data_IF_513021915762
#
_entry.id   IF_513021915762
#
_cell.length_a   1.000
_cell.length_b   1.000
_cell.length_c   1.000
_cell.angle_alpha   90.00
_cell.angle_beta   90.00
_cell.angle_gamma   90.00
#
_symmetry.space_group_name_H-M   'P 1'
#
loop_
_entity.id
_entity.type
_entity.pdbx_description
1 polymer ?
#
# COMPACT_ATOMS: atom_id res chain seq x y z
N UNK A 1 25.42 2.22 56.81
CA UNK A 1 26.05 2.45 55.20
C UNK A 1 24.80 1.55 54.60
N UNK A 2 24.25 1.81 53.16
CA UNK A 2 23.87 0.79 51.99
C UNK A 2 22.63 0.71 52.37
N UNK A 3 21.59 1.56 52.35
CA UNK A 3 20.08 1.10 51.40
C UNK A 3 20.77 1.70 50.06
N UNK A 4 19.98 0.82 49.48
CA UNK A 4 19.42 1.00 47.56
C UNK A 4 20.15 0.49 46.75
N UNK A 5 19.87 -0.69 46.42
CA UNK A 5 19.80 -1.47 44.96
C UNK A 5 18.56 -2.20 44.54
N UNK A 6 17.80 -2.88 45.81
CA UNK A 6 16.79 -3.83 45.48
C UNK A 6 15.44 -3.37 45.10
N UNK A 7 15.25 -2.33 44.93
CA UNK A 7 13.70 -1.62 44.56
C UNK A 7 13.16 -1.14 43.09
N UNK A 8 14.89 -1.31 42.42
CA UNK A 8 14.53 -0.25 41.07
C UNK A 8 14.40 -1.18 39.97
N UNK A 9 14.34 -2.50 40.13
CA UNK A 9 14.30 -3.49 39.20
C UNK A 9 12.60 -3.51 38.91
N UNK A 10 11.86 -3.59 40.06
CA UNK A 10 10.52 -4.42 40.22
C UNK A 10 9.58 -2.98 39.15
N UNK A 11 10.46 -1.72 39.24
CA UNK A 11 9.20 -0.52 38.85
C UNK A 11 9.32 -0.64 37.23
N UNK A 12 10.65 -0.92 36.55
CA UNK A 12 10.77 -0.52 35.22
C UNK A 12 10.31 -1.92 34.47
N UNK A 13 9.12 -2.81 35.12
CA UNK A 13 7.93 -3.70 34.18
C UNK A 13 6.98 -3.34 34.11
N UNK A 14 6.87 -2.46 34.78
CA UNK A 14 4.84 -1.87 35.35
C UNK A 14 4.52 -0.92 34.42
N UNK A 15 5.93 -0.13 33.62
CA UNK A 15 5.13 1.20 32.90
C UNK A 15 5.46 0.70 31.30
N UNK A 16 5.70 -0.56 31.11
CA UNK A 16 5.77 -0.77 29.95
C UNK A 16 4.30 -1.05 29.12
N UNK A 17 3.29 -1.26 29.60
CA UNK A 17 1.77 -0.87 28.96
C UNK A 17 1.50 -0.53 28.85
N UNK A 18 1.83 0.84 28.52
CA UNK A 18 0.82 1.91 27.41
C UNK A 18 1.91 2.77 26.44
N UNK A 19 1.52 2.73 25.39
CA UNK A 19 1.92 3.45 24.07
C UNK A 19 3.47 3.39 23.60
N UNK A 20 3.69 2.18 23.39
CA UNK A 20 4.91 1.81 22.70
C UNK A 20 4.35 1.12 21.27
N UNK A 21 3.13 1.56 20.77
CA UNK A 21 2.71 1.06 19.53
C UNK A 21 2.47 2.41 18.45
N UNK A 22 3.00 3.00 19.30
CA UNK A 22 2.72 4.55 17.56
C UNK A 22 3.89 5.16 17.57
N UNK A 23 5.45 4.18 17.72
CA UNK A 23 6.17 4.88 17.17
C UNK A 23 7.33 4.49 16.25
N UNK A 24 6.91 3.01 15.76
CA UNK A 24 7.82 2.07 14.65
C UNK A 24 6.99 1.92 13.36
N UNK A 25 5.98 3.14 12.66
CA UNK A 25 5.38 2.76 11.58
C UNK A 25 6.52 3.39 10.58
N UNK A 26 7.09 3.22 9.48
CA UNK A 26 7.88 3.79 8.94
C UNK A 26 7.06 4.65 8.15
N UNK A 27 7.75 6.10 7.97
CA UNK A 27 7.08 7.27 7.94
C UNK A 27 6.00 7.20 6.47
N UNK A 28 6.32 6.20 5.70
CA UNK A 28 5.33 5.79 4.20
C UNK A 28 4.05 5.17 4.89
N UNK A 29 3.81 5.28 5.75
CA UNK A 29 2.39 4.70 6.80
C UNK A 29 1.55 5.80 7.63
N UNK A 30 1.94 6.85 7.92
CA UNK A 30 1.58 8.29 8.58
C UNK A 30 -0.23 8.17 8.02
N UNK A 31 -0.31 8.63 6.69
CA UNK A 31 -1.43 8.40 6.16
C UNK A 31 -2.70 7.28 6.55
N UNK A 32 -2.22 6.47 6.52
CA UNK A 32 -3.27 5.29 7.56
C UNK A 32 -3.35 5.69 8.66
N UNK A 33 -2.99 6.20 10.00
CA UNK A 33 -3.11 6.70 11.22
C UNK A 33 -4.17 7.65 11.12
N UNK A 34 -3.82 8.90 10.05
CA UNK A 34 -4.51 10.07 9.93
C UNK A 34 -5.86 9.72 8.94
N UNK A 35 -6.45 8.86 8.39
CA UNK A 35 -7.27 8.15 7.81
C UNK A 35 -8.30 7.49 8.98
N UNK A 36 -7.69 6.80 9.60
CA UNK A 36 -8.30 5.72 10.38
C UNK A 36 -8.98 6.51 11.71
N UNK A 37 -8.52 7.76 11.94
CA UNK A 37 -8.99 8.56 13.07
C UNK A 37 -10.70 8.87 13.15
N UNK A 38 -11.55 8.52 12.60
CA UNK A 38 -13.26 9.01 12.51
C UNK A 38 -13.79 9.49 11.51
N UNK A 39 -15.01 8.93 11.53
CA UNK A 39 -15.98 10.00 10.60
C UNK A 39 -16.14 9.44 9.31
N UNK A 40 -17.36 9.35 8.54
CA UNK A 40 -17.52 9.95 7.42
C UNK A 40 -17.09 11.51 6.59
N UNK A 41 -16.24 11.32 5.53
CA UNK A 41 -16.29 12.43 4.99
C UNK A 41 -17.29 13.73 4.84
N UNK A 42 -16.93 14.43 5.62
CA UNK A 42 -17.71 15.63 5.03
C UNK A 42 -17.56 15.91 3.80
N UNK A 43 -18.73 16.44 2.90
CA UNK A 43 -18.73 17.27 1.89
C UNK A 43 -17.43 18.01 1.00
N UNK A 44 -17.09 18.87 2.23
CA UNK A 44 -16.09 19.68 2.23
C UNK A 44 -15.01 18.73 2.26
N UNK A 45 -14.34 17.96 2.80
CA UNK A 45 -13.04 17.66 3.43
C UNK A 45 -13.61 16.14 2.03
N UNK A 46 -14.59 16.09 1.44
CA UNK A 46 -14.21 15.23 0.07
C UNK A 46 -14.28 15.64 -1.25
N UNK A 47 -14.28 17.09 -1.35
CA UNK A 47 -14.39 17.92 -2.43
C UNK A 47 -12.89 18.09 -2.25
N UNK A 48 -12.18 18.55 -1.36
CA UNK A 48 -10.93 18.93 -1.28
C UNK A 48 -9.74 17.63 -1.44
N UNK A 49 -10.09 16.37 -0.88
CA UNK A 49 -9.62 14.79 -1.46
C UNK A 49 -9.94 14.75 -2.66
N UNK A 50 -10.52 14.88 -3.07
CA UNK A 50 -10.39 15.06 -5.20
C UNK A 50 -10.04 15.81 -5.58
N UNK A 51 -10.06 17.30 -5.17
CA UNK A 51 -9.04 18.13 -5.90
C UNK A 51 -7.55 17.84 -5.71
N UNK A 52 -7.36 17.32 -4.24
CA UNK A 52 -5.72 16.66 -4.30
C UNK A 52 -5.40 15.53 -5.11
N UNK A 53 -6.62 14.71 -5.27
CA UNK A 53 -6.27 13.50 -5.81
C UNK A 53 -5.97 13.88 -7.31
N UNK A 54 -6.90 14.93 -8.21
CA UNK A 54 -6.58 15.32 -9.43
C UNK A 54 -5.62 15.44 -9.76
N UNK A 55 -5.06 16.58 -8.81
CA UNK A 55 -3.75 17.41 -9.21
C UNK A 55 -2.36 16.11 -9.15
N UNK A 56 -2.67 15.22 -8.10
CA UNK A 56 -1.49 14.00 -8.33
C UNK A 56 -1.57 13.40 -9.45
N UNK A 57 -2.67 13.00 -10.32
CA UNK A 57 -3.14 12.16 -11.38
C UNK A 57 -2.67 13.49 -12.80
N UNK A 58 -2.99 14.72 -12.84
CA UNK A 58 -2.48 15.46 -13.75
C UNK A 58 -0.57 15.39 -13.36
N UNK A 59 -0.28 15.56 -12.37
CA UNK A 59 1.14 15.69 -12.33
C UNK A 59 2.26 14.54 -11.99
N UNK A 60 1.57 13.40 -11.78
CA UNK A 60 2.22 12.37 -11.09
C UNK A 60 3.98 11.90 -12.07
N UNK A 61 4.00 11.80 -13.30
CA UNK A 61 4.76 12.16 -14.10
C UNK A 61 5.88 12.80 -14.31
N UNK A 62 5.34 14.59 -13.27
CA UNK A 62 6.61 15.68 -13.29
C UNK A 62 6.60 15.34 -12.67
N UNK A 63 7.50 14.94 -11.30
CA UNK A 63 7.66 15.09 -9.89
C UNK A 63 8.05 16.63 -9.42
N UNK A 64 8.84 17.26 -10.25
CA UNK A 64 9.00 18.96 -9.95
C UNK A 64 8.10 19.51 -9.74
N UNK A 65 7.46 19.76 -11.42
CA UNK A 65 5.60 19.99 -11.25
C UNK A 65 4.46 19.63 -10.76
N UNK A 66 4.44 18.81 -9.92
CA UNK A 66 3.82 18.38 -8.89
C UNK A 66 4.34 18.95 -7.49
N UNK A 67 5.56 18.97 -7.25
CA UNK A 67 5.71 19.24 -6.43
C UNK A 67 6.00 20.94 -6.11
N UNK A 68 5.51 21.81 -6.73
CA UNK A 68 5.36 23.17 -7.11
C UNK A 68 3.83 23.52 -7.27
N UNK A 69 2.93 22.51 -7.38
CA UNK A 69 1.52 22.46 -7.58
C UNK A 69 0.78 22.30 -5.91
N UNK A 70 1.67 21.27 -5.53
CA UNK A 70 1.07 21.27 -3.90
C UNK A 70 2.03 22.09 -2.87
N UNK A 71 3.23 22.76 -3.32
CA UNK A 71 3.49 23.91 -2.84
C UNK A 71 2.38 24.68 -2.74
N UNK A 72 1.87 25.42 -3.93
CA UNK A 72 0.97 26.21 -4.49
C UNK A 72 -0.12 25.99 -3.52
N UNK A 73 -1.02 25.09 -3.46
CA UNK A 73 -2.04 24.78 -2.84
C UNK A 73 -1.91 24.76 -1.21
N UNK A 74 -1.09 24.48 -0.56
CA UNK A 74 -0.65 24.49 0.81
C UNK A 74 -1.04 26.41 1.11
N UNK A 75 -0.38 26.97 0.11
CA UNK A 75 -0.63 28.71 0.13
C UNK A 75 -1.87 28.93 0.38
N UNK A 76 -2.59 28.40 -0.86
CA UNK A 76 -4.26 28.52 -1.33
C UNK A 76 -5.10 28.38 0.04
N UNK A 77 -4.53 26.70 0.14
CA UNK A 77 -5.44 26.17 1.91
C UNK A 77 -4.78 26.83 3.21
N UNK A 78 -4.11 27.94 2.87
CA UNK A 78 -3.44 28.51 4.16
C UNK A 78 -4.36 30.36 4.21
N UNK A 79 -4.84 30.54 3.19
CA UNK A 79 -5.63 31.80 2.44
C UNK A 79 -7.04 31.49 2.89
N UNK A 80 -7.53 30.21 2.28
CA UNK A 80 -8.97 29.60 2.14
C UNK A 80 -9.20 29.42 3.81
N UNK A 81 -7.93 28.87 4.76
CA UNK A 81 -8.30 28.52 6.30
C UNK A 81 -8.18 30.21 7.17
N UNK A 82 -7.74 31.25 6.70
CA UNK A 82 -7.96 32.78 7.34
C UNK A 82 -9.04 32.87 7.15
N UNK A 83 -9.91 32.65 5.78
CA UNK A 83 -10.59 33.62 5.17
C UNK A 83 -11.74 32.36 5.62
N UNK A 84 -11.86 31.63 6.77
CA UNK A 84 -13.20 30.51 6.97
C UNK A 84 -13.84 29.68 6.17
N UNK A 85 -12.95 29.38 5.01
CA UNK A 85 -13.99 28.70 3.79
C UNK A 85 -13.61 26.99 3.53
N UNK A 86 -12.40 26.70 4.52
CA UNK A 86 -12.05 25.77 4.55
C UNK A 86 -11.97 25.39 6.46
N UNK A 87 -12.16 24.15 7.02
CA UNK A 87 -11.93 23.82 8.47
C UNK A 87 -10.66 23.55 9.11
N UNK A 88 -10.25 23.52 10.05
CA UNK A 88 -8.56 23.36 10.46
C UNK A 88 -8.75 22.11 10.52
N UNK A 89 -9.59 21.24 10.27
CA UNK A 89 -8.92 19.63 10.47
C UNK A 89 -9.20 19.33 9.03
N UNK A 90 -9.81 19.79 8.22
CA UNK A 90 -9.80 19.60 6.65
C UNK A 90 -8.31 19.97 5.88
N UNK A 91 -7.86 21.32 6.52
CA UNK A 91 -6.72 21.76 6.37
C UNK A 91 -5.43 20.65 6.70
N UNK A 92 -5.59 20.33 7.92
CA UNK A 92 -4.40 19.42 9.07
C UNK A 92 -4.15 18.45 7.90
N UNK A 93 -5.59 17.68 7.54
CA UNK A 93 -5.13 16.35 6.86
C UNK A 93 -4.81 16.42 5.56
N UNK A 94 -5.40 17.48 5.01
CA UNK A 94 -4.64 17.76 3.49
C UNK A 94 -2.95 18.13 3.51
N UNK A 95 -2.73 19.06 4.74
CA UNK A 95 -1.28 19.46 4.60
C UNK A 95 -0.55 17.99 5.20
N UNK A 96 -0.95 17.08 5.98
CA UNK A 96 -0.48 15.86 6.04
C UNK A 96 -0.26 14.99 4.61
N UNK A 97 -1.00 15.02 3.86
CA UNK A 97 -1.00 14.37 3.04
C UNK A 97 0.29 14.85 2.27
N UNK A 98 0.02 16.34 1.52
CA UNK A 98 0.92 16.83 0.79
C UNK A 98 2.43 16.90 1.32
N UNK A 99 2.63 16.63 2.40
CA UNK A 99 3.83 16.47 3.15
C UNK A 99 4.25 14.66 2.85
N UNK A 100 3.42 13.68 2.76
CA UNK A 100 4.04 12.92 2.40
C UNK A 100 4.00 12.41 1.13
N UNK A 101 3.11 13.16 -0.58
CA UNK A 101 3.05 13.40 -1.74
C UNK A 101 4.68 13.98 -1.76
N UNK A 102 4.83 15.14 -0.97
CA UNK A 102 6.15 15.63 -1.50
C UNK A 102 7.63 15.00 -1.19
N UNK A 103 7.71 13.82 0.00
CA UNK A 103 8.40 12.61 0.18
C UNK A 103 8.53 11.46 -0.29
N UNK A 104 7.28 11.20 -1.32
CA UNK A 104 7.33 10.19 -1.79
C UNK A 104 7.77 10.17 -3.28
N UNK A 105 8.37 8.70 -3.84
CA UNK A 105 9.17 8.35 -5.03
C UNK A 105 8.28 8.37 -6.14
N UNK A 106 8.75 8.59 -7.26
CA UNK A 106 7.79 8.65 -8.43
C UNK A 106 6.87 7.91 -9.14
N UNK A 107 7.29 5.99 -8.20
CA UNK A 107 6.88 5.04 -8.07
C UNK A 107 5.77 5.13 -7.33
N UNK A 108 5.77 5.75 -5.95
CA UNK A 108 4.75 5.34 -5.08
C UNK A 108 3.23 6.55 -5.35
N UNK A 109 3.79 7.71 -6.12
CA UNK A 109 3.26 9.04 -7.19
C UNK A 109 2.40 8.13 -7.89
N UNK A 110 2.79 7.20 -8.73
CA UNK A 110 2.02 6.61 -9.51
C UNK A 110 0.76 5.85 -8.98
N UNK A 111 1.22 5.19 -8.04
CA UNK A 111 0.52 3.97 -7.50
C UNK A 111 -0.93 5.12 -6.63
N UNK A 112 -0.19 5.98 -6.07
CA UNK A 112 -1.34 7.20 -5.32
C UNK A 112 -2.39 7.51 -6.11
N UNK A 113 -1.82 8.09 -7.78
CA UNK A 113 -2.91 8.44 -8.20
C UNK A 113 -3.58 8.10 -9.14
N UNK A 114 -3.68 6.92 -8.75
CA UNK A 114 -5.04 5.97 -9.00
C UNK A 114 -5.16 4.98 -7.93
N UNK A 115 -5.12 5.52 -6.95
CA UNK A 115 -5.76 4.55 -5.56
C UNK A 115 -6.60 5.90 -4.88
N UNK A 116 -7.86 5.63 -5.01
CA UNK A 116 -8.89 6.57 -4.21
C UNK A 116 -8.62 6.15 -2.84
N UNK A 117 -8.12 4.78 -2.42
CA UNK A 117 -8.36 4.83 -0.52
C UNK A 117 -7.19 5.22 -0.35
N UNK A 118 -6.39 5.67 -0.97
CA UNK A 118 -4.92 6.29 -0.28
C UNK A 118 -5.26 8.18 0.22
N UNK A 119 -6.47 8.41 -0.23
CA UNK A 119 -7.18 9.89 0.19
C UNK A 119 -8.26 9.69 1.03
N UNK A 120 -8.69 8.17 1.21
CA UNK A 120 -10.01 7.76 1.90
C UNK A 120 -11.03 8.37 1.16
N UNK A 121 -11.54 8.38 -0.17
CA UNK A 121 -12.54 8.39 -1.24
C UNK A 121 -13.02 7.10 -1.35
N UNK A 122 -12.50 6.23 -1.65
CA UNK A 122 -13.24 4.87 -1.61
C UNK A 122 -14.19 4.68 -0.56
N UNK A 123 -14.51 5.44 0.22
CA UNK A 123 -15.26 4.66 1.56
C UNK A 123 -14.06 3.89 2.32
N UNK A 124 -14.60 4.60 3.91
CA UNK A 124 -13.75 3.45 4.91
C UNK A 124 -14.76 2.32 4.92
N UNK A 125 -14.40 0.97 4.18
CA UNK A 125 -14.87 -0.28 4.55
C UNK A 125 -14.56 0.13 5.97
N UNK A 126 -15.50 -0.35 6.90
CA UNK A 126 -14.99 -0.16 8.34
C UNK A 126 -14.35 -1.38 9.05
N UNK A 127 -13.06 -1.32 9.86
CA UNK A 127 -12.38 -2.27 10.06
C UNK A 127 -12.90 -3.55 10.54
N UNK A 128 -14.20 -3.65 10.60
CA UNK A 128 -15.17 -4.89 10.82
C UNK A 128 -16.03 -5.56 9.77
N UNK A 129 -16.14 -4.47 8.67
CA UNK A 129 -16.48 -4.96 7.15
C UNK A 129 -14.77 -5.29 6.33
N UNK A 130 -13.91 -4.85 6.63
CA UNK A 130 -12.78 -5.21 6.03
C UNK A 130 -12.48 -6.63 6.69
N UNK A 131 -12.27 -7.22 7.56
CA UNK A 131 -12.29 -8.28 8.21
C UNK A 131 -13.15 -9.32 7.84
N UNK A 132 -14.05 -9.29 7.77
CA UNK A 132 -15.26 -9.88 6.83
C UNK A 132 -15.15 -10.52 5.75
N UNK A 133 -14.85 -9.10 4.90
CA UNK A 133 -14.24 -9.58 3.20
C UNK A 133 -12.72 -10.18 3.31
N UNK A 134 -12.15 -10.16 4.03
CA UNK A 134 -10.74 -10.37 4.33
C UNK A 134 -10.94 -12.24 4.76
N UNK A 135 -12.22 -12.47 5.88
CA UNK A 135 -12.06 -13.79 6.14
C UNK A 135 -12.94 -14.18 5.00
N UNK A 136 -13.44 -13.38 4.49
CA UNK A 136 -14.86 -14.06 3.28
C UNK A 136 -13.49 -14.64 2.01
N UNK A 137 -12.56 -13.85 1.50
CA UNK A 137 -11.51 -14.02 0.93
C UNK A 137 -10.57 -15.00 0.77
N UNK A 138 -10.52 -15.12 2.48
CA UNK A 138 -9.46 -16.33 2.94
C UNK A 138 -10.55 -17.95 2.94
N UNK A 139 -11.78 -17.65 3.66
CA UNK A 139 -12.65 -18.97 3.49
C UNK A 139 -13.07 -19.13 1.51
N UNK A 140 -12.92 -18.15 0.88
CA UNK A 140 -13.29 -19.09 -0.54
C UNK A 140 -11.61 -19.96 -1.14
N UNK A 141 -10.58 -18.85 -0.34
CA UNK A 141 -9.37 -19.69 -1.04
C UNK A 141 -8.53 -21.04 0.08
N UNK A 142 -9.20 -20.98 1.32
CA UNK A 142 -9.13 -22.42 2.15
C UNK A 142 -10.21 -23.71 1.61
N UNK A 143 -11.26 -23.01 0.60
CA UNK A 143 -12.19 -23.78 -0.29
C UNK A 143 -11.56 -24.84 -1.23
N UNK A 144 -10.11 -24.33 -1.77
CA UNK A 144 -9.67 -24.65 -3.15
C UNK A 144 -8.55 -24.90 -2.49
N UNK A 145 -8.83 -26.01 -1.06
CA UNK A 145 -7.50 -26.97 -0.44
C UNK A 145 -8.64 -27.84 0.59
N UNK A 146 -8.84 -29.14 -0.27
CA UNK A 146 -8.96 -30.36 0.29
C UNK A 146 -10.72 -30.53 0.79
N UNK A 147 -11.34 -31.54 -0.52
CA UNK A 147 -11.45 -32.83 -0.21
C UNK A 147 -11.61 -33.73 -1.62
N UNK A 148 -11.49 -34.59 -2.22
CA UNK A 148 -11.19 -35.44 -2.91
C UNK A 148 -12.31 -35.43 -3.91
N UNK A 149 -11.74 -35.72 -5.19
CA UNK A 149 -12.95 -36.12 -6.41
C UNK A 149 -12.29 -37.56 -6.98
N UNK A 150 -12.99 -38.44 -7.05
CA UNK A 150 -12.21 -39.63 -8.26
C UNK A 150 -11.97 -39.08 -9.55
N UNK A 151 -10.97 -39.73 -10.41
CA UNK A 151 -10.79 -39.34 -11.79
C UNK A 151 -11.58 -39.24 -12.85
N UNK A 152 -11.91 -37.76 -13.29
CA UNK A 152 -12.35 -37.53 -14.39
C UNK A 152 -11.31 -37.30 -15.10
N UNK A 153 -11.34 -36.68 -16.68
CA UNK A 153 -10.29 -36.99 -17.19
C UNK A 153 -9.69 -35.17 -17.27
N UNK A 154 -8.40 -35.02 -16.59
CA UNK A 154 -8.15 -33.65 -16.18
C UNK A 154 -7.77 -33.07 -17.47
N UNK A 155 -7.85 -32.03 -18.05
CA UNK A 155 -7.89 -30.53 -18.96
C UNK A 155 -6.85 -30.35 -18.41
N UNK A 156 -5.66 -30.68 -18.68
CA UNK A 156 -4.24 -29.82 -17.98
C UNK A 156 -4.34 -28.58 -18.91
N UNK A 157 -4.88 -27.48 -18.16
CA UNK A 157 -4.40 -26.14 -17.97
C UNK A 157 -3.38 -25.93 -17.62
N UNK A 158 -2.69 -25.59 -18.97
CA UNK A 158 -0.80 -25.33 -19.07
C UNK A 158 -1.23 -24.09 -17.80
N UNK A 159 -0.42 -24.60 -16.87
CA UNK A 159 0.42 -23.70 -15.92
C UNK A 159 1.52 -22.77 -16.20
N UNK A 160 1.24 -21.29 -16.52
CA UNK A 160 2.38 -21.03 -17.63
C UNK A 160 2.82 -19.83 -16.05
N UNK A 161 4.15 -19.90 -16.32
CA UNK A 161 5.34 -19.58 -14.83
C UNK A 161 4.54 -18.19 -14.75
N UNK A 162 4.66 -17.51 -13.38
CA UNK A 162 4.01 -16.07 -13.14
C UNK A 162 5.02 -15.01 -13.49
N UNK A 163 4.53 -14.36 -13.72
CA UNK A 163 5.70 -13.07 -14.49
C UNK A 163 6.56 -12.40 -13.59
N UNK A 164 6.68 -12.32 -12.16
CA UNK A 164 7.47 -12.23 -11.24
C UNK A 164 8.51 -13.41 -10.91
N UNK A 165 8.58 -14.41 -11.69
CA UNK A 165 9.15 -15.54 -11.38
C UNK A 165 10.05 -15.54 -11.87
N UNK A 166 11.56 -16.10 -11.00
CA UNK A 166 13.12 -15.36 -11.83
C UNK A 166 13.74 -17.02 -11.96
N UNK A 167 14.01 -16.71 -12.96
CA UNK A 167 15.11 -17.63 -14.01
C UNK A 167 16.71 -17.89 -13.76
N UNK A 168 17.20 -18.47 -14.68
CA UNK A 168 18.49 -18.88 -14.53
C UNK A 168 18.77 -18.00 -15.98
N UNK A 169 19.49 -16.61 -15.80
CA UNK A 169 20.34 -16.13 -16.97
C UNK A 169 21.17 -16.69 -17.35
N UNK A 170 21.33 -16.72 -18.90
CA UNK A 170 22.33 -17.29 -19.75
C UNK A 170 23.00 -16.65 -20.65
N UNK A 171 24.49 -16.75 -20.86
CA UNK A 171 25.56 -16.03 -21.85
C UNK A 171 24.64 -15.85 -23.16
N UNK A 172 23.38 -16.80 -23.39
CA UNK A 172 22.74 -16.53 -24.54
C UNK A 172 21.71 -15.17 -24.64
N UNK A 173 21.69 -14.58 -23.81
CA UNK A 173 20.77 -13.04 -23.61
C UNK A 173 19.52 -13.64 -23.16
N UNK A 174 18.94 -15.26 -22.57
CA UNK A 174 17.65 -15.34 -22.25
C UNK A 174 17.90 -15.87 -20.71
N UNK A 175 16.53 -15.65 -20.05
CA UNK A 175 16.27 -16.03 -18.71
C UNK A 175 15.78 -17.34 -18.65
N UNK A 176 16.15 -18.23 -18.69
CA UNK A 176 15.23 -19.50 -18.32
C UNK A 176 14.63 -19.96 -17.05
N UNK A 177 13.68 -20.77 -17.31
CA UNK A 177 12.99 -21.11 -15.71
C UNK A 177 12.43 -22.17 -15.96
N UNK A 178 12.59 -24.19 -15.12
CA UNK A 178 11.88 -24.93 -15.44
C UNK A 178 10.09 -24.39 -14.57
N UNK A 179 9.41 -24.67 -15.35
CA UNK A 179 8.13 -24.42 -14.60
C UNK A 179 6.96 -25.86 -14.77
N UNK A 180 5.99 -26.63 -13.84
CA UNK A 180 6.67 -25.98 -12.26
C UNK A 180 7.90 -27.05 -12.12
N UNK A 181 8.25 -26.85 -11.01
CA UNK A 181 9.66 -27.16 -10.34
C UNK A 181 9.69 -28.57 -10.15
N UNK A 182 10.74 -29.55 -10.83
CA UNK A 182 10.79 -30.66 -11.62
C UNK A 182 9.91 -31.61 -12.58
N UNK A 183 9.11 -30.82 -12.86
CA UNK A 183 8.22 -30.96 -14.15
C UNK A 183 9.17 -31.25 -15.29
N UNK A 184 10.09 -30.86 -15.44
CA UNK A 184 10.91 -31.43 -16.89
C UNK A 184 10.17 -30.16 -18.03
N UNK A 185 9.88 -29.24 -18.33
CA UNK A 185 8.86 -28.35 -18.74
C UNK A 185 9.63 -26.70 -18.46
N UNK A 186 10.10 -26.25 -19.44
CA UNK A 186 11.39 -25.01 -19.70
C UNK A 186 10.38 -24.00 -20.29
N UNK A 187 10.87 -22.92 -20.20
CA UNK A 187 10.48 -21.38 -20.22
C UNK A 187 11.22 -20.72 -20.39
N UNK A 188 11.18 -19.76 -21.53
CA UNK A 188 12.33 -18.67 -21.64
C UNK A 188 12.00 -17.37 -21.79
N UNK A 189 12.47 -16.47 -21.47
CA UNK A 189 12.29 -14.98 -22.00
C UNK A 189 13.37 -13.86 -21.78
N UNK A 190 13.37 -12.77 -22.82
CA UNK A 190 14.57 -11.79 -22.46
C UNK A 190 15.16 -12.16 -20.91
N UNK A 191 16.85 -11.82 -21.02
CA UNK A 191 16.89 -11.77 -19.77
C UNK A 191 16.81 -9.65 -19.46
N UNK A 192 16.30 -9.36 -18.69
CA UNK A 192 15.98 -8.49 -17.73
C UNK A 192 14.50 -7.58 -18.70
N UNK A 193 13.58 -8.46 -19.40
CA UNK A 193 12.46 -7.82 -19.42
C UNK A 193 11.40 -8.99 -18.69
N UNK A 194 10.28 -7.95 -17.96
CA UNK A 194 9.37 -7.94 -17.53
C UNK A 194 8.47 -8.13 -18.43
N UNK A 195 8.34 -9.63 -19.23
CA UNK A 195 7.60 -10.25 -20.46
C UNK A 195 7.09 -11.42 -20.17
N UNK A 196 6.00 -11.82 -20.52
CA UNK A 196 5.38 -13.59 -20.51
C UNK A 196 6.28 -14.15 -20.92
N UNK A 197 6.92 -15.46 -19.48
CA UNK A 197 7.10 -16.45 -20.36
C UNK A 197 6.96 -17.35 -21.52
N UNK A 198 7.74 -17.21 -22.59
CA UNK A 198 7.60 -18.44 -23.65
C UNK A 198 7.73 -20.30 -23.57
N UNK A 199 7.31 -21.01 -23.74
CA UNK A 199 7.66 -22.51 -23.25
C UNK A 199 8.42 -22.73 -24.40
N UNK A 200 9.48 -23.43 -24.05
CA UNK A 200 10.35 -24.06 -24.88
C UNK A 200 9.57 -25.39 -25.56
N UNK A 201 9.99 -25.50 -26.57
CA UNK A 201 9.91 -27.10 -27.59
C UNK A 201 11.15 -27.67 -28.03
#
# INVERSE_FOLDING_TARGET
TTLGVSAVLLALFTLLQTNAAAALLPDAFRWVQVLRKNSKLTKEERNELTYLQSIVQAYFDNPQELADELNQLKGDLTGRYTNNEIKKQTREKLFTLIEDLLVSSSRELYQIAHNDAYFGLAGSIDSEDRTKLLQEKLAMSDSNRTVGTPPGPQQYEEVLPPINAVGAVQDDGYEWLEWPQDGGVWYYRTASSNTTWQKWQ
#
